data_IF_794315622536
#
_entry.id   IF_794315622536
#
_cell.length_a   1.000
_cell.length_b   1.000
_cell.length_c   1.000
_cell.angle_alpha   90.00
_cell.angle_beta   90.00
_cell.angle_gamma   90.00
#
_symmetry.space_group_name_H-M   'P 1'
#
loop_
_entity.id
_entity.type
_entity.pdbx_description
1 polymer ?
#
# COMPACT_ATOMS: atom_id res chain seq x y z
N UNK A 1 0.03 21.30 4.22
CA UNK A 1 -0.78 20.92 4.99
C UNK A 1 -0.91 19.51 5.43
N UNK A 2 -0.22 19.71 7.00
CA UNK A 2 -0.54 18.40 7.52
C UNK A 2 -1.91 18.28 7.25
N UNK A 3 -2.57 16.96 7.17
CA UNK A 3 -3.80 16.56 7.64
C UNK A 3 -3.66 15.57 8.97
N UNK A 4 -4.60 16.15 9.80
CA UNK A 4 -4.62 15.07 10.77
C UNK A 4 -5.84 14.34 10.87
N UNK A 5 -5.32 12.78 10.39
CA UNK A 5 -6.31 12.06 10.43
C UNK A 5 -6.94 11.56 11.28
N UNK A 6 -8.24 11.90 11.80
CA UNK A 6 -9.12 11.55 13.25
C UNK A 6 -9.27 9.91 13.34
N UNK A 7 -8.68 9.34 14.18
CA UNK A 7 -9.11 8.30 14.78
C UNK A 7 -10.14 8.45 14.95
N UNK A 8 -11.22 7.73 15.19
CA UNK A 8 -12.77 7.70 15.22
C UNK A 8 -12.75 7.19 16.61
N UNK A 9 -12.83 7.86 18.00
CA UNK A 9 -13.32 7.22 19.32
C UNK A 9 -14.79 7.46 19.09
N UNK A 10 -15.57 6.57 18.62
CA UNK A 10 -17.31 6.77 18.88
C UNK A 10 -17.56 5.58 19.74
N UNK A 11 -17.85 5.77 21.43
CA UNK A 11 -18.15 4.92 22.13
C UNK A 11 -19.68 3.91 21.75
N UNK A 12 -18.76 2.50 21.47
CA UNK A 12 -19.23 1.73 21.31
C UNK A 12 -20.39 0.93 21.77
N UNK A 13 -21.44 0.08 21.23
CA UNK A 13 -22.65 -0.56 21.81
C UNK A 13 -22.24 -2.28 22.05
N UNK A 14 -21.66 -2.65 23.41
CA UNK A 14 -21.31 -4.24 22.95
C UNK A 14 -22.32 -5.37 22.54
N UNK A 15 -23.22 -4.64 22.19
CA UNK A 15 -24.05 -5.77 21.58
C UNK A 15 -24.52 -6.16 19.61
N UNK A 16 -23.36 -5.35 18.95
CA UNK A 16 -23.39 -5.14 17.49
C UNK A 16 -22.31 -6.12 17.20
N UNK A 17 -21.63 -6.30 17.67
CA UNK A 17 -20.21 -7.54 16.70
C UNK A 17 -21.20 -8.92 16.18
N UNK A 18 -21.48 -9.18 15.18
CA UNK A 18 -21.45 -10.46 14.48
C UNK A 18 -20.06 -10.11 13.45
N UNK A 19 -20.16 -11.73 12.56
CA UNK A 19 -18.67 -12.07 12.16
C UNK A 19 -19.01 -10.83 10.82
N UNK A 20 -19.93 -9.97 10.48
CA UNK A 20 -20.41 -9.11 9.59
C UNK A 20 -20.20 -7.66 10.29
N UNK A 21 -19.91 -7.35 11.14
CA UNK A 21 -20.27 -6.05 11.73
C UNK A 21 -18.26 -5.74 12.52
N UNK A 22 -17.47 -4.99 11.64
CA UNK A 22 -16.27 -4.85 12.22
C UNK A 22 -16.18 -3.90 13.56
N UNK A 23 -15.92 -3.98 14.79
CA UNK A 23 -15.36 -2.34 15.55
C UNK A 23 -14.90 -1.68 14.78
N UNK A 24 -15.41 -0.26 15.47
CA UNK A 24 -13.90 0.34 14.86
C UNK A 24 -14.07 1.12 13.39
N UNK A 25 -15.30 1.06 12.66
CA UNK A 25 -15.45 0.95 11.78
C UNK A 25 -16.90 2.10 11.43
N UNK A 26 -15.83 3.41 10.61
CA UNK A 26 -17.53 4.23 10.00
C UNK A 26 -17.70 3.52 9.03
N UNK A 27 -19.35 4.23 8.65
CA UNK A 27 -19.90 3.40 7.56
C UNK A 27 -18.91 3.76 6.32
N UNK A 28 -18.19 4.80 6.03
CA UNK A 28 -17.34 4.72 4.53
C UNK A 28 -16.53 3.72 4.33
N UNK A 29 -15.97 3.03 5.45
CA UNK A 29 -15.36 1.35 5.76
C UNK A 29 -15.96 0.24 5.01
N UNK A 30 -17.26 0.02 5.72
CA UNK A 30 -18.09 -0.89 5.06
C UNK A 30 -18.18 -0.42 3.52
N UNK A 31 -18.77 0.80 3.28
CA UNK A 31 -19.08 1.18 1.42
C UNK A 31 -17.68 0.70 0.63
N UNK A 32 -16.37 0.92 1.39
CA UNK A 32 -15.17 0.63 0.58
C UNK A 32 -15.11 -1.21 0.66
N UNK A 33 -14.69 -2.00 1.73
CA UNK A 33 -14.61 -3.01 2.00
C UNK A 33 -15.84 -3.37 1.17
N UNK A 34 -16.93 -3.23 0.98
CA UNK A 34 -18.24 -4.13 0.13
C UNK A 34 -18.43 -3.82 -1.49
N UNK A 35 -17.15 -2.43 -1.67
CA UNK A 35 -17.54 -2.00 -3.15
C UNK A 35 -18.97 -1.02 -3.83
N UNK A 36 -19.47 -0.36 -2.30
CA UNK A 36 -20.57 -0.05 -2.91
C UNK A 36 -20.64 1.39 -3.08
N UNK A 37 -20.08 1.27 -4.91
CA UNK A 37 -19.91 2.92 -4.96
C UNK A 37 -20.63 4.10 -4.78
N UNK A 38 -22.79 3.98 -5.30
CA UNK A 38 -23.17 5.32 -4.72
C UNK A 38 -23.03 5.62 -3.20
N UNK A 39 -23.07 4.38 -1.97
CA UNK A 39 -22.50 4.74 -0.40
C UNK A 39 -21.92 5.25 -0.55
N UNK A 40 -20.31 4.92 -1.19
CA UNK A 40 -19.11 5.61 -0.99
C UNK A 40 -18.71 6.93 -0.99
N UNK A 41 -19.41 7.37 -2.14
CA UNK A 41 -19.67 8.89 -2.90
C UNK A 41 -20.23 10.11 -2.10
N UNK A 42 -21.34 9.28 -1.66
CA UNK A 42 -21.80 9.79 -0.87
C UNK A 42 -21.60 9.77 0.90
N UNK A 43 -20.82 9.36 1.36
CA UNK A 43 -20.04 9.45 2.45
C UNK A 43 -18.93 10.00 2.45
N UNK A 44 -18.06 9.88 1.18
CA UNK A 44 -16.57 10.18 0.96
C UNK A 44 -16.26 12.02 1.83
N UNK A 45 -17.58 12.95 1.19
CA UNK A 45 -17.14 13.83 1.66
C UNK A 45 -17.17 14.25 3.19
N UNK A 46 -17.64 13.43 3.89
CA UNK A 46 -18.04 13.82 5.45
C UNK A 46 -16.86 12.75 6.21
N UNK A 47 -16.26 11.53 5.41
CA UNK A 47 -15.60 10.43 6.29
C UNK A 47 -14.30 10.10 5.80
N UNK A 48 -13.80 10.68 4.41
CA UNK A 48 -12.90 10.02 3.68
C UNK A 48 -11.41 10.29 4.44
N UNK A 49 -11.63 11.02 5.78
CA UNK A 49 -9.78 11.16 6.29
C UNK A 49 -10.24 10.12 7.85
N UNK A 50 -11.78 9.35 7.95
CA UNK A 50 -11.50 8.90 8.92
C UNK A 50 -10.44 7.45 8.97
N UNK A 51 -10.15 7.02 9.51
CA UNK A 51 -9.11 5.04 9.98
C UNK A 51 -10.04 4.38 11.24
N UNK A 52 -9.85 3.30 10.74
CA UNK A 52 -10.38 2.18 11.61
C UNK A 52 -9.56 2.12 12.67
N UNK A 53 -10.64 1.48 13.38
CA UNK A 53 -9.92 1.76 15.23
C UNK A 53 -9.44 0.37 15.41
N UNK A 54 -9.64 -0.56 14.96
CA UNK A 54 -9.05 -1.83 15.66
C UNK A 54 -8.76 -2.55 14.30
N UNK A 55 -7.80 -3.86 14.76
CA UNK A 55 -7.82 -4.85 13.06
C UNK A 55 -8.88 -5.45 13.12
N UNK A 56 -9.19 -5.90 11.80
CA UNK A 56 -10.35 -6.36 10.88
C UNK A 56 -10.35 -7.54 9.58
N UNK A 57 -10.71 -8.56 9.95
CA UNK A 57 -10.27 -9.42 8.91
C UNK A 57 -11.35 -9.71 7.73
N UNK A 58 -10.89 -9.31 6.69
CA UNK A 58 -11.90 -8.82 5.39
C UNK A 58 -11.69 -10.18 4.26
N UNK A 59 -12.68 -10.12 3.43
CA UNK A 59 -12.44 -11.14 2.58
C UNK A 59 -11.70 -10.37 1.04
N UNK A 60 -10.65 -10.58 0.67
CA UNK A 60 -9.61 -10.14 -0.65
C UNK A 60 -10.25 -11.48 -1.87
N UNK A 61 -11.32 -11.11 -2.39
CA UNK A 61 -11.61 -11.83 -3.36
C UNK A 61 -10.62 -12.71 -4.19
N UNK A 62 -10.02 -11.41 -4.52
CA UNK A 62 -8.59 -11.61 -5.68
C UNK A 62 -7.62 -12.41 -5.15
N UNK A 63 -7.58 -12.95 -3.88
CA UNK A 63 -6.55 -14.17 -3.11
C UNK A 63 -7.10 -15.27 -2.84
N UNK A 64 -8.61 -15.51 -3.25
CA UNK A 64 -9.19 -16.40 -2.34
C UNK A 64 -9.10 -16.32 -1.39
N UNK A 65 -8.73 -15.37 -0.45
CA UNK A 65 -8.60 -15.65 1.12
C UNK A 65 -9.05 -14.40 1.68
N UNK A 66 -9.07 -14.86 3.07
CA UNK A 66 -8.97 -13.32 4.10
C UNK A 66 -7.68 -12.36 4.15
N UNK A 67 -7.96 -11.54 4.45
CA UNK A 67 -6.64 -10.36 4.90
C UNK A 67 -6.91 -9.70 6.15
N UNK A 68 -5.94 -9.67 7.30
CA UNK A 68 -6.58 -9.32 7.77
C UNK A 68 -6.24 -7.35 7.70
N UNK A 69 -6.46 -6.42 8.20
CA UNK A 69 -5.97 -5.03 7.85
C UNK A 69 -5.91 -4.67 9.92
N UNK A 70 -5.22 -3.88 10.06
CA UNK A 70 -5.08 -3.51 11.04
C UNK A 70 -5.47 -2.51 11.33
N UNK A 71 -5.55 -2.28 12.28
CA UNK A 71 -5.93 -0.33 13.17
C UNK A 71 -5.24 0.25 12.39
N UNK A 72 -6.00 1.79 12.54
CA UNK A 72 -5.15 2.87 11.67
C UNK A 72 -5.31 2.89 10.61
N UNK A 73 -6.22 1.80 10.00
CA UNK A 73 -6.35 1.92 8.19
C UNK A 73 -6.86 2.74 7.64
N UNK A 74 -6.78 3.47 6.59
CA UNK A 74 -7.67 4.63 6.05
C UNK A 74 -8.25 3.93 4.99
N UNK A 75 -9.32 4.11 4.52
CA UNK A 75 -10.21 4.35 3.41
C UNK A 75 -9.42 3.47 2.07
N UNK A 76 -7.94 3.76 1.91
CA UNK A 76 -7.48 3.38 0.72
C UNK A 76 -6.78 1.94 0.80
N UNK A 77 -6.49 1.36 1.96
CA UNK A 77 -6.51 0.21 2.62
C UNK A 77 -6.92 -0.66 2.37
N UNK A 78 -8.74 -0.49 2.87
CA UNK A 78 -9.42 -1.23 2.19
C UNK A 78 -9.84 -1.17 0.40
N UNK A 79 -9.48 -0.47 0.10
CA UNK A 79 -9.93 -0.55 -1.49
C UNK A 79 -8.86 -1.38 -2.37
N UNK A 80 -7.82 -0.89 -1.87
CA UNK A 80 -6.40 -1.75 -2.31
C UNK A 80 -6.64 -3.14 -2.03
N UNK A 81 -7.43 -3.78 -0.92
CA UNK A 81 -7.26 -5.05 -0.47
C UNK A 81 -8.54 -5.73 -1.40
N UNK A 82 -9.80 -5.19 -1.07
CA UNK A 82 -10.92 -5.49 -2.11
C UNK A 82 -10.98 -5.59 -3.51
N UNK A 83 -9.86 -5.26 -4.10
CA UNK A 83 -9.83 -4.70 -5.68
C UNK A 83 -10.99 -3.64 -6.10
N UNK A 84 -11.39 -2.54 -5.26
CA UNK A 84 -12.15 -1.90 -5.52
C UNK A 84 -11.39 -0.59 -6.99
N UNK A 85 -11.50 -0.62 -7.99
CA UNK A 85 -10.60 -0.01 -8.72
C UNK A 85 -11.17 1.35 -9.16
N UNK A 86 -12.81 1.29 -9.19
CA UNK A 86 -14.13 2.12 -9.24
C UNK A 86 -13.70 2.74 -7.93
N UNK A 87 -13.27 2.43 -6.78
CA UNK A 87 -13.52 3.38 -5.98
C UNK A 87 -11.99 4.60 -5.93
N UNK A 88 -11.26 3.71 -6.07
CA UNK A 88 -9.94 4.66 -6.23
C UNK A 88 -10.06 5.45 -7.35
N UNK A 89 -10.18 5.08 -8.42
CA UNK A 89 -10.54 5.85 -9.67
C UNK A 89 -11.35 7.32 -8.92
N UNK A 90 -12.45 7.07 -8.87
CA UNK A 90 -13.00 8.24 -7.91
C UNK A 90 -12.30 8.88 -7.25
N UNK A 91 -11.16 8.67 -6.32
CA UNK A 91 -10.36 8.92 -5.51
C UNK A 91 -9.55 9.99 -6.14
N UNK A 92 -8.67 9.58 -7.07
CA UNK A 92 -7.70 10.08 -8.29
C UNK A 92 -8.36 10.93 -9.08
N UNK A 93 -9.71 10.89 -9.07
CA UNK A 93 -10.62 12.33 -9.62
C UNK A 93 -11.08 13.25 -8.53
N UNK A 94 -10.92 13.05 -7.75
CA UNK A 94 -11.03 14.07 -6.35
C UNK A 94 -9.84 14.60 -6.09
N UNK A 95 -8.99 13.66 -5.89
CA UNK A 95 -7.16 14.75 -5.65
C UNK A 95 -7.04 15.63 -6.85
N UNK A 96 -7.67 15.48 -7.72
CA UNK A 96 -7.07 16.29 -9.01
C UNK A 96 -8.06 17.68 -9.28
N UNK A 97 -9.45 17.60 -9.27
CA UNK A 97 -10.10 18.33 -8.97
C UNK A 97 -10.82 18.79 -8.00
N UNK A 98 -10.78 18.78 -6.72
CA UNK A 98 -11.02 19.01 -5.54
C UNK A 98 -9.86 19.08 -4.10
N UNK A 99 -8.83 20.35 -4.56
CA UNK A 99 -7.99 20.20 -3.21
C UNK A 99 -8.09 20.21 -1.60
N UNK A 100 -9.09 20.49 -1.24
CA UNK A 100 -9.53 20.12 0.24
C UNK A 100 -9.78 18.69 0.47
N UNK A 101 -9.97 17.65 -0.46
CA UNK A 101 -10.51 15.98 -0.08
C UNK A 101 -8.47 15.59 0.59
N UNK A 102 -7.31 16.55 0.59
CA UNK A 102 -5.92 16.37 1.03
C UNK A 102 -5.49 15.49 0.28
N UNK A 103 -3.78 14.66 0.94
CA UNK A 103 -3.61 13.53 0.37
C UNK A 103 -3.81 12.62 1.07
N UNK A 104 -4.94 11.73 0.83
CA UNK A 104 -4.77 10.27 1.86
C UNK A 104 -3.31 9.41 1.34
N UNK A 105 -2.35 9.88 0.46
CA UNK A 105 -1.34 9.19 0.57
C UNK A 105 -0.49 9.09 1.88
N UNK A 106 0.73 8.38 2.30
CA UNK A 106 1.48 8.40 3.27
C UNK A 106 0.61 8.37 4.35
N UNK A 107 -0.80 8.11 4.97
CA UNK A 107 -1.11 7.23 5.36
C UNK A 107 -0.75 6.06 6.36
N UNK A 108 -0.05 6.05 7.37
CA UNK A 108 0.15 4.74 8.04
C UNK A 108 -0.69 4.25 9.00
N UNK A 109 -1.08 3.10 8.80
CA UNK A 109 -1.80 1.79 9.86
C UNK A 109 -0.76 1.66 11.28
N UNK A 110 -1.66 0.90 12.35
CA UNK A 110 -0.68 0.95 13.39
C UNK A 110 0.16 -0.03 13.58
N UNK A 111 0.06 -1.17 12.60
CA UNK A 111 1.63 -1.31 11.72
C UNK A 111 2.78 -0.56 11.25
N UNK A 112 2.32 0.31 11.08
CA UNK A 112 3.45 1.50 10.10
C UNK A 112 2.85 0.67 8.98
N UNK A 113 1.99 -0.02 8.22
CA UNK A 113 2.23 0.08 6.67
C UNK A 113 1.40 1.36 6.59
N UNK A 114 2.26 1.57 5.33
CA UNK A 114 1.66 2.55 4.31
C UNK A 114 1.16 1.96 3.19
N UNK A 115 0.11 2.64 1.65
CA UNK A 115 -0.47 2.06 1.13
C UNK A 115 0.33 1.32 0.15
N UNK A 116 1.55 1.74 0.33
CA UNK A 116 2.61 1.44 -0.72
C UNK A 116 3.03 0.14 -0.04
N UNK A 117 3.04 0.55 0.90
CA UNK A 117 3.83 -1.44 1.40
C UNK A 117 2.91 -1.93 1.38
N UNK A 118 1.71 -2.45 1.52
CA UNK A 118 0.83 -3.51 1.16
C UNK A 118 0.29 -3.87 0.02
N UNK A 119 0.91 -2.93 -1.57
CA UNK A 119 1.01 -3.04 -2.87
C UNK A 119 0.90 -4.50 -3.01
N UNK A 120 2.46 -4.96 -2.70
CA UNK A 120 3.39 -6.22 -2.93
C UNK A 120 2.42 -7.68 -2.15
N UNK A 121 1.23 -7.20 -0.92
CA UNK A 121 1.16 -8.27 0.16
C UNK A 121 0.07 -8.38 -0.91
N UNK A 122 -0.96 -7.28 -1.16
CA UNK A 122 -2.74 -7.79 -1.29
C UNK A 122 -2.27 -8.10 -3.05
N UNK A 123 -1.35 -7.39 -3.78
CA UNK A 123 -1.40 -7.57 -5.51
C UNK A 123 -2.58 -7.37 -6.18
N UNK A 124 -3.24 -7.00 -6.17
CA UNK A 124 -4.33 -6.15 -6.80
C UNK A 124 -4.34 -5.44 -8.23
N UNK A 125 -5.35 -5.68 -8.67
CA UNK A 125 -5.32 -4.08 -9.65
C UNK A 125 -4.73 -2.88 -9.03
N UNK A 126 -6.37 -2.24 -8.29
CA UNK A 126 -6.19 -1.19 -7.70
C UNK A 126 -4.67 -1.02 -6.75
N UNK A 127 -4.18 -2.06 -6.42
CA UNK A 127 -2.50 -1.85 -5.69
C UNK A 127 -1.99 -1.60 -6.19
N UNK A 128 -1.99 -1.95 -8.10
CA UNK A 128 -0.75 -1.65 -9.17
C UNK A 128 -1.04 -0.09 -9.26
N UNK A 129 -2.54 -0.06 -9.62
CA UNK A 129 -2.91 1.30 -10.15
C UNK A 129 -2.16 2.50 -8.92
N UNK A 130 -2.39 1.97 -7.44
CA UNK A 130 -1.81 3.18 -6.30
C UNK A 130 0.12 2.72 -6.21
N UNK A 131 0.32 2.11 -6.56
CA UNK A 131 2.00 1.91 -6.77
C UNK A 131 2.29 2.84 -7.95
N UNK A 132 1.43 2.68 -8.86
CA UNK A 132 2.29 3.11 -10.19
C UNK A 132 1.97 4.99 -10.26
N UNK A 133 1.09 5.72 -9.20
CA UNK A 133 0.55 6.79 -9.30
C UNK A 133 1.89 7.74 -8.68
N UNK A 134 1.90 8.73 -9.75
CA UNK A 134 3.34 9.46 -9.09
C UNK A 134 3.11 10.49 -7.73
N UNK A 135 1.83 10.96 -7.63
CA UNK A 135 1.25 11.85 -6.05
C UNK A 135 2.05 10.68 -4.85
N UNK A 136 1.14 9.41 -5.11
CA UNK A 136 1.57 8.22 -4.39
C UNK A 136 3.05 8.26 -4.07
N UNK A 137 4.11 7.48 -5.25
CA UNK A 137 5.33 7.41 -5.15
C UNK A 137 5.95 8.69 -3.96
N UNK A 138 5.88 9.95 -4.40
CA UNK A 138 6.72 11.06 -3.79
C UNK A 138 6.31 11.18 -2.89
N UNK A 139 4.84 10.39 -2.11
CA UNK A 139 4.81 10.89 -0.37
C UNK A 139 4.70 9.39 0.48
N UNK A 140 4.69 8.21 -0.25
CA UNK A 140 5.45 6.90 0.02
C UNK A 140 6.68 5.96 0.32
N UNK A 141 7.18 6.34 -1.03
CA UNK A 141 8.22 5.61 -1.41
C UNK A 141 9.76 5.59 0.02
N UNK A 142 9.63 6.53 0.51
CA UNK A 142 10.68 6.56 1.59
C UNK A 142 9.89 6.21 3.00
N UNK A 143 8.87 5.57 3.10
CA UNK A 143 8.30 5.10 4.58
C UNK A 143 8.61 3.67 4.64
N UNK A 144 8.71 3.59 5.77
CA UNK A 144 9.07 1.90 6.57
C UNK A 144 8.23 1.74 7.51
N UNK A 145 7.57 0.20 7.55
CA UNK A 145 6.85 -0.20 8.67
C UNK A 145 7.38 -0.16 9.69
N UNK A 146 6.58 -0.36 10.82
CA UNK A 146 7.67 -0.12 12.59
C UNK A 146 8.50 -1.21 12.61
N UNK A 147 8.44 -2.30 12.01
CA UNK A 147 9.80 -3.00 11.60
C UNK A 147 10.87 -3.11 10.33
N UNK A 148 11.05 -1.43 10.57
CA UNK A 148 11.55 -0.57 9.44
C UNK A 148 11.90 -1.12 8.09
N UNK A 149 10.31 -2.13 7.52
CA UNK A 149 10.95 -2.86 6.36
C UNK A 149 10.31 -1.99 5.29
N UNK A 150 10.90 -1.57 4.10
CA UNK A 150 10.38 -0.35 3.18
C UNK A 150 9.71 -0.97 1.90
N UNK A 151 9.73 -0.03 0.51
CA UNK A 151 9.09 -1.37 -0.38
C UNK A 151 9.85 -2.06 -0.89
N UNK A 152 10.96 -1.68 -1.16
CA UNK A 152 12.48 -3.14 -1.98
C UNK A 152 12.05 -4.19 -1.07
N UNK A 153 12.22 -4.11 0.22
CA UNK A 153 12.56 -5.16 1.34
C UNK A 153 11.13 -6.19 0.90
N UNK A 154 9.98 -5.61 0.98
CA UNK A 154 8.41 -6.41 0.88
C UNK A 154 8.45 -7.04 -0.64
N UNK A 155 8.51 -6.18 -1.13
CA UNK A 155 8.34 -6.76 -2.81
C UNK A 155 9.67 -7.74 -2.75
N UNK A 156 10.99 -7.97 -2.82
CA UNK A 156 11.94 -9.05 -2.31
C UNK A 156 11.48 -10.39 -1.79
N UNK A 157 11.12 -9.68 -0.65
CA UNK A 157 10.42 -11.07 0.61
C UNK A 157 9.18 -11.55 -0.10
N UNK A 158 8.14 -10.92 -0.66
CA UNK A 158 7.31 -11.58 -1.22
C UNK A 158 7.10 -12.33 -2.40
N UNK A 159 8.29 -11.62 -2.81
CA UNK A 159 8.73 -11.93 -4.46
C UNK A 159 7.83 -11.74 -5.67
N UNK A 160 7.52 -10.43 -6.11
CA UNK A 160 6.69 -9.90 -6.81
C UNK A 160 7.18 -9.01 -8.41
N UNK A 161 7.58 -9.77 -8.94
CA UNK A 161 8.46 -9.33 -10.33
C UNK A 161 7.72 -7.95 -10.37
N UNK A 162 5.91 -8.21 -11.17
CA UNK A 162 5.96 -6.81 -11.46
C UNK A 162 5.81 -5.42 -10.47
N UNK A 163 6.41 -5.62 -9.39
CA UNK A 163 6.47 -4.62 -8.52
C UNK A 163 8.23 -4.23 -8.36
N UNK A 164 9.00 -5.53 -8.70
CA UNK A 164 10.35 -5.26 -9.07
C UNK A 164 10.86 -4.57 -10.44
N UNK A 165 10.36 -4.62 -11.32
CA UNK A 165 9.92 -3.88 -12.72
C UNK A 165 9.55 -2.60 -12.56
N UNK A 166 8.92 -2.36 -11.45
CA UNK A 166 8.01 -0.97 -11.21
C UNK A 166 9.36 -0.01 -10.29
N UNK A 167 10.06 -1.01 -9.63
CA UNK A 167 11.29 -0.56 -8.71
C UNK A 167 12.49 0.07 -10.03
N UNK A 168 12.59 -0.59 -10.87
CA UNK A 168 13.17 -0.76 -11.85
C UNK A 168 13.14 0.64 -12.86
N UNK A 169 11.66 0.84 -13.17
CA UNK A 169 11.07 1.79 -13.92
C UNK A 169 11.40 3.22 -12.74
N UNK A 170 11.80 2.87 -11.53
CA UNK A 170 11.99 3.99 -10.86
C UNK A 170 13.37 4.89 -10.88
N UNK A 171 13.89 3.54 -11.40
CA UNK A 171 15.39 3.72 -10.63
C UNK A 171 15.95 3.78 -12.87
N UNK A 172 15.56 2.96 -13.18
CA UNK A 172 15.88 3.52 -14.78
C UNK A 172 15.34 4.84 -15.84
N UNK A 173 14.40 4.92 -15.78
CA UNK A 173 13.73 6.16 -16.48
C UNK A 173 12.43 6.83 -15.37
N UNK A 174 12.55 8.44 -15.62
CA UNK A 174 12.13 8.99 -16.60
C UNK A 174 11.15 9.06 -17.48
N UNK A 175 10.85 7.57 -17.81
CA UNK A 175 9.59 7.26 -19.15
C UNK A 175 8.52 7.14 -19.21
N UNK A 176 7.71 6.96 -18.03
CA UNK A 176 6.02 6.90 -17.50
C UNK A 176 5.55 7.69 -17.08
N UNK A 177 6.40 8.53 -16.06
CA UNK A 177 6.09 9.44 -15.22
C UNK A 177 6.33 10.92 -15.70
N UNK A 178 5.83 12.13 -15.69
CA UNK A 178 6.11 13.38 -16.32
C UNK A 178 6.72 14.11 -14.96
N UNK A 179 7.71 13.44 -14.22
CA UNK A 179 8.03 14.30 -13.08
C UNK A 179 9.47 15.03 -13.78
N UNK A 180 8.75 16.54 -13.98
CA UNK A 180 9.53 17.77 -14.06
C UNK A 180 10.59 17.81 -12.88
N UNK A 181 11.80 17.87 -12.83
CA UNK A 181 12.57 18.89 -11.83
C UNK A 181 12.86 17.92 -10.74
N UNK A 182 12.53 16.57 -10.35
CA UNK A 182 13.18 15.83 -9.02
C UNK A 182 13.35 14.85 -9.35
N UNK A 183 13.72 14.66 -10.34
CA UNK A 183 14.55 12.84 -11.03
C UNK A 183 15.69 12.65 -10.51
N UNK A 184 16.49 13.77 -10.32
CA UNK A 184 17.95 13.03 -9.54
C UNK A 184 17.83 12.26 -7.94
N UNK A 185 16.70 13.04 -7.40
CA UNK A 185 16.26 12.82 -6.04
C UNK A 185 15.77 10.92 -5.77
N UNK A 186 15.07 10.81 -6.58
CA UNK A 186 13.80 9.27 -6.78
C UNK A 186 15.08 8.32 -6.87
N UNK A 187 16.03 8.27 -7.65
CA UNK A 187 16.93 7.39 -8.17
C UNK A 187 17.50 6.98 -6.71
N UNK A 188 18.17 8.19 -6.09
CA UNK A 188 19.18 8.55 -4.84
C UNK A 188 18.23 7.62 -3.58
N UNK A 189 16.61 8.38 -3.50
CA UNK A 189 15.68 7.46 -2.82
C UNK A 189 15.78 5.89 -2.69
N UNK A 190 15.66 5.57 -3.93
CA UNK A 190 15.47 3.78 -4.44
C UNK A 190 17.03 3.14 -3.80
N UNK A 191 18.41 4.00 -3.85
CA UNK A 191 19.51 3.59 -3.64
C UNK A 191 19.69 3.56 -2.20
N UNK A 192 18.54 4.28 -1.43
CA UNK A 192 18.71 4.43 0.27
C UNK A 192 18.05 3.05 0.66
N UNK A 193 16.94 3.05 -0.16
CA UNK A 193 16.22 1.51 0.19
C UNK A 193 17.01 0.67 0.10
N UNK A 194 17.36 0.58 -0.92
CA UNK A 194 18.53 -0.68 -1.12
C UNK A 194 19.44 -1.03 0.07
N UNK A 195 20.34 0.10 0.31
CA UNK A 195 21.38 -0.01 1.82
C UNK A 195 20.50 0.42 3.32
N UNK A 196 19.02 0.00 3.08
CA UNK A 196 18.49 0.00 4.53
C UNK A 196 18.66 -1.48 4.92
N UNK A 197 18.49 -1.62 6.03
CA UNK A 197 18.11 -2.76 6.85
C UNK A 197 17.06 -2.69 7.66
N UNK A 198 15.72 -3.99 8.23
CA UNK A 198 15.42 -3.79 9.18
C UNK A 198 15.74 -3.59 10.72
N UNK A 199 14.84 -3.89 11.55
CA UNK A 199 14.83 -4.23 12.98
C UNK A 199 15.87 -5.08 13.44
N UNK A 200 16.26 -5.93 12.28
CA UNK A 200 16.75 -7.79 13.08
C UNK A 200 18.19 -7.63 12.05
N UNK A 201 18.14 -5.88 11.09
CA UNK A 201 19.73 -6.27 10.27
C UNK A 201 19.84 -6.69 8.77
N UNK A 202 18.45 -7.18 8.50
CA UNK A 202 18.02 -7.75 7.32
C UNK A 202 17.84 -6.69 6.43
N UNK A 203 18.73 -6.79 5.12
CA UNK A 203 18.18 -6.12 4.00
C UNK A 203 17.33 -6.79 2.87
N UNK A 204 17.03 -6.28 2.19
CA UNK A 204 16.08 -6.52 1.02
C UNK A 204 16.36 -8.21 0.19
N UNK A 205 17.73 -8.69 0.24
CA UNK A 205 18.07 -9.68 -0.28
C UNK A 205 17.68 -10.69 0.77
N UNK A 206 18.10 -10.48 1.89
CA UNK A 206 18.23 -11.57 3.10
C UNK A 206 16.81 -12.46 3.15
N UNK A 207 16.08 -10.82 3.59
CA UNK A 207 14.79 -11.24 3.44
C UNK A 207 14.08 -12.03 2.06
N UNK A 208 14.46 -11.26 1.13
CA UNK A 208 14.45 -12.26 -0.11
C UNK A 208 14.45 -14.08 -0.21
N UNK A 209 15.68 -14.31 0.56
CA UNK A 209 15.68 -15.54 1.02
C UNK A 209 15.21 -16.34 1.58
N UNK A 210 14.40 -15.13 2.38
CA UNK A 210 13.58 -16.34 3.69
C UNK A 210 11.87 -17.13 3.13
N UNK A 211 12.06 -18.15 3.14
CA UNK A 211 11.23 -19.05 3.19
C UNK A 211 9.49 -18.81 3.46
N UNK A 212 8.37 -18.15 2.34
CA UNK A 212 7.49 -17.73 2.60
C UNK A 212 6.29 -19.38 2.26
N UNK A 213 5.08 -18.45 2.63
CA UNK A 213 3.61 -19.39 2.11
C UNK A 213 3.75 -18.56 1.19
N UNK A 214 3.70 -19.40 -0.25
CA UNK A 214 3.40 -19.34 -1.77
C UNK A 214 2.36 -19.02 -2.13
N UNK A 215 1.42 -19.68 -1.42
CA UNK A 215 -0.18 -19.82 -1.17
C UNK A 215 -0.87 -18.75 -0.96
N UNK A 216 -0.30 -18.20 0.32
CA UNK A 216 -1.14 -17.31 1.11
C UNK A 216 -0.18 -15.59 -0.15
N UNK A 217 0.50 -15.91 -0.83
CA UNK A 217 0.34 -14.52 -1.44
C UNK A 217 0.11 -14.62 -2.90
N UNK A 218 -0.62 -15.87 -3.06
CA UNK A 218 -0.91 -16.09 -4.91
C UNK A 218 0.47 -15.68 -5.22
N UNK A 219 1.96 -16.29 -5.10
CA UNK A 219 3.12 -16.14 -5.38
C UNK A 219 3.71 -17.55 -5.92
N UNK A 220 4.51 -17.74 -6.41
CA UNK A 220 5.65 -18.46 -6.10
C UNK A 220 7.56 -19.04 -6.54
N UNK A 221 7.66 -19.81 -6.40
CA UNK A 221 9.18 -19.96 -6.23
C UNK A 221 10.10 -18.57 -7.47
N UNK A 222 9.67 -19.50 -8.63
CA UNK A 222 10.02 -18.69 -9.96
C UNK A 222 10.12 -17.29 -10.07
N UNK A 223 8.81 -16.58 -9.61
CA UNK A 223 8.34 -15.61 -9.71
C UNK A 223 9.23 -14.49 -8.43
N UNK A 224 9.63 -15.45 -7.47
CA UNK A 224 10.66 -14.56 -6.21
C UNK A 224 12.04 -14.72 -6.97
N UNK A 225 12.57 -16.11 -7.60
CA UNK A 225 13.90 -15.78 -8.06
C UNK A 225 14.34 -14.75 -9.16
N UNK A 226 12.88 -14.50 -9.78
CA UNK A 226 13.11 -13.87 -11.43
C UNK A 226 12.47 -12.27 -10.52
N UNK A 227 12.16 -11.99 -9.16
CA UNK A 227 11.92 -10.86 -8.85
C UNK A 227 13.41 -10.50 -7.97
N UNK A 228 13.82 -11.47 -7.46
CA UNK A 228 15.39 -10.83 -6.97
C UNK A 228 16.63 -10.50 -8.08
N UNK A 229 16.24 -11.25 -9.42
CA UNK A 229 17.29 -10.98 -10.96
C UNK A 229 16.84 -9.69 -10.85
N UNK A 230 15.90 -8.93 -11.44
CA UNK A 230 15.45 -7.75 -11.57
C UNK A 230 15.72 -7.34 -10.50
N UNK A 231 15.81 -7.15 -9.18
CA UNK A 231 16.10 -6.14 -7.88
C UNK A 231 17.72 -6.11 -8.12
N UNK A 232 18.47 -7.42 -8.31
CA UNK A 232 20.14 -7.15 -8.45
C UNK A 232 20.31 -6.18 -9.39
N UNK A 233 19.85 -6.60 -10.89
CA UNK A 233 20.23 -5.77 -11.68
C UNK A 233 20.21 -3.93 -11.58
N UNK A 234 19.07 -3.94 -10.87
CA UNK A 234 18.74 -2.30 -10.61
C UNK A 234 20.04 -1.89 -9.36
N UNK A 235 20.34 -2.47 -8.32
CA UNK A 235 21.41 -1.94 -7.29
C UNK A 235 22.71 -1.92 -8.23
N UNK A 236 22.71 -3.28 -9.19
CA UNK A 236 23.90 -3.12 -9.80
C UNK A 236 24.12 -1.75 -10.83
N UNK A 237 23.67 -1.60 -11.31
CA UNK A 237 23.22 -0.41 -12.19
C UNK A 237 23.46 1.16 -10.87
N UNK A 238 22.43 1.01 -10.17
CA UNK A 238 22.77 2.10 -9.25
C UNK A 238 23.79 2.22 -8.73
N UNK A 239 25.03 1.10 -8.40
CA UNK A 239 25.73 1.15 -7.83
C UNK A 239 27.40 1.44 -8.68
N UNK A 240 26.83 1.71 -10.16
CA UNK A 240 27.78 2.07 -11.36
C UNK A 240 28.19 3.71 -11.37
#
# INVERSE_FOLDING_TARGET
IQQNFTKQMRTYDSRQSTATVHRGWAAIHYAAALNHKEVFKFLFAQEYDLLTDQPSTINCATLGRTVTIEGGSSIIHLILTVNATELLTFIFQKWTSEPEFGDLAGCKNDAGQSCLLMCPIVATEAAYMWATSEKVIRNEIRLCSNVEQNFVMIVAMIGRPQYADLIKDFADKQKSLHIEGQIDKLKDVIKEQFMQQDVQGKNWKALGELPIDFALYNSNQVAKEDCLKILQSVIDELSK
#
